data_IF_537516147185
#
_entry.id   IF_537516147185
#
_cell.length_a   1.000
_cell.length_b   1.000
_cell.length_c   1.000
_cell.angle_alpha   90.00
_cell.angle_beta   90.00
_cell.angle_gamma   90.00
#
_symmetry.space_group_name_H-M   'P 1'
#
loop_
_entity.id
_entity.type
_entity.pdbx_description
1 polymer ?
#
# COMPACT_ATOMS: atom_id res chain seq x y z
N UNK A 1 2.00 -1.40 -17.23
CA UNK A 1 2.60 -0.78 -16.27
C UNK A 1 1.75 -1.37 -15.06
N UNK A 2 2.30 -2.78 -14.43
CA UNK A 2 1.41 -3.45 -13.49
C UNK A 2 1.23 -2.64 -12.19
N UNK A 3 0.20 -2.68 -11.43
CA UNK A 3 -0.61 -2.10 -10.43
C UNK A 3 -0.53 -3.15 -9.61
N UNK A 4 -0.04 -2.93 -8.30
CA UNK A 4 -0.16 -4.22 -7.24
C UNK A 4 -0.44 -3.15 -5.95
N UNK A 5 -2.26 -3.55 -4.84
CA UNK A 5 -2.36 -2.82 -4.03
C UNK A 5 -1.70 -3.66 -3.08
N UNK A 6 -1.35 -3.23 -1.83
CA UNK A 6 -0.61 -3.46 -0.97
C UNK A 6 -0.83 -3.21 0.39
N UNK A 7 -1.95 -3.32 1.19
CA UNK A 7 -2.72 -3.37 2.28
C UNK A 7 -2.72 -3.69 3.39
N UNK A 8 -2.39 -3.97 4.81
CA UNK A 8 -2.35 -4.62 5.84
C UNK A 8 -4.18 -4.63 5.61
N UNK A 9 -4.74 -5.88 6.52
CA UNK A 9 -5.94 -6.25 6.78
C UNK A 9 -6.35 -6.34 8.71
N UNK A 10 -6.05 -4.88 9.03
CA UNK A 10 -5.81 -4.57 10.34
C UNK A 10 -6.25 -5.79 11.44
N UNK A 11 -5.06 -6.96 11.15
CA UNK A 11 -5.32 -7.95 11.89
C UNK A 11 -6.43 -8.83 11.75
N UNK A 12 -7.33 -8.47 11.10
CA UNK A 12 -8.73 -9.53 10.62
C UNK A 12 -7.93 -10.33 9.66
N UNK A 13 -7.10 -11.50 10.04
CA UNK A 13 -6.42 -12.77 9.16
C UNK A 13 -6.87 -13.58 8.06
N UNK A 14 -8.19 -13.41 7.92
CA UNK A 14 -8.96 -14.10 7.41
C UNK A 14 -9.70 -13.08 6.06
N UNK A 15 -9.31 -11.69 5.60
CA UNK A 15 -10.13 -10.49 5.05
C UNK A 15 -9.89 -10.95 3.46
N UNK A 16 -10.75 -11.07 2.67
CA UNK A 16 -10.87 -11.29 1.34
C UNK A 16 -10.16 -9.68 0.74
N UNK A 17 -9.73 -9.72 -0.86
CA UNK A 17 -9.27 -8.42 -0.97
C UNK A 17 -10.73 -7.63 -1.19
N UNK A 18 -11.84 -7.87 -1.47
CA UNK A 18 -13.30 -7.52 -1.59
C UNK A 18 -13.90 -7.50 -0.57
N UNK A 19 -13.94 -7.77 0.65
CA UNK A 19 -13.81 -7.24 2.18
C UNK A 19 -13.04 -6.46 2.60
N UNK A 20 -11.76 -6.00 2.21
CA UNK A 20 -11.07 -4.63 2.72
C UNK A 20 -11.70 -3.37 1.51
N UNK A 21 -11.33 -3.62 0.85
CA UNK A 21 -12.14 -2.88 -0.17
C UNK A 21 -13.63 -2.55 0.07
N UNK A 22 -14.54 -3.28 0.44
CA UNK A 22 -15.92 -2.93 0.95
C UNK A 22 -15.79 -2.51 2.22
N UNK A 23 -15.28 -2.39 3.28
CA UNK A 23 -14.71 -1.68 4.59
C UNK A 23 -14.44 -0.13 4.34
N UNK A 24 -13.30 0.12 3.17
CA UNK A 24 -12.78 0.85 3.31
C UNK A 24 -13.66 1.79 2.44
N UNK A 25 -14.61 1.80 1.24
CA UNK A 25 -15.55 2.06 0.71
C UNK A 25 -16.81 2.63 1.69
N UNK A 26 -17.39 1.64 2.68
CA UNK A 26 -18.42 2.09 3.65
C UNK A 26 -17.75 3.16 4.87
N UNK A 27 -16.51 3.20 4.81
CA UNK A 27 -15.60 3.93 5.97
C UNK A 27 -15.81 5.49 5.55
N UNK A 28 -15.71 6.40 6.43
CA UNK A 28 -15.37 7.56 6.75
C UNK A 28 -14.99 8.38 5.59
N UNK A 29 -13.95 8.40 4.53
CA UNK A 29 -12.80 8.31 3.74
C UNK A 29 -12.97 7.54 2.30
N UNK A 30 -14.44 7.38 2.27
CA UNK A 30 -14.59 6.40 0.71
C UNK A 30 -14.18 7.66 -0.27
N UNK A 31 -14.39 8.53 -0.26
CA UNK A 31 -13.77 9.46 -0.85
C UNK A 31 -12.56 10.00 -1.41
N UNK A 32 -11.73 9.39 -0.90
CA UNK A 32 -10.63 8.92 -0.89
C UNK A 32 -10.27 7.37 -1.73
N UNK A 33 -10.94 6.81 -1.07
CA UNK A 33 -10.65 5.06 -1.80
C UNK A 33 -11.36 5.04 -2.97
N UNK A 34 -12.23 5.74 -3.56
CA UNK A 34 -13.34 5.23 -4.75
C UNK A 34 -12.46 5.60 -6.09
N UNK A 35 -11.46 6.62 -5.57
CA UNK A 35 -10.43 7.59 -6.80
C UNK A 35 -9.69 6.20 -7.68
N UNK A 36 -9.30 5.61 -6.74
CA UNK A 36 -8.17 4.34 -6.69
C UNK A 36 -8.05 3.04 -6.85
N UNK A 37 -9.53 2.88 -6.48
CA UNK A 37 -10.51 1.72 -6.35
C UNK A 37 -10.14 0.02 -7.06
N UNK A 38 -9.27 -0.84 -7.13
CA UNK A 38 -8.96 -1.42 -7.79
C UNK A 38 -9.83 -2.44 -8.78
N UNK A 39 -9.37 -2.43 -9.74
CA UNK A 39 -9.93 -3.01 -10.60
C UNK A 39 -9.92 -5.02 -10.73
N UNK A 40 -10.58 -5.83 -11.92
CA UNK A 40 -11.22 -6.92 -11.49
C UNK A 40 -9.74 -7.58 -11.68
N UNK A 41 -8.79 -7.10 -12.68
CA UNK A 41 -7.35 -7.49 -13.09
C UNK A 41 -6.10 -7.25 -11.80
N UNK A 42 -6.32 -6.36 -10.79
CA UNK A 42 -5.49 -6.03 -9.76
C UNK A 42 -5.36 -6.77 -9.05
N UNK A 43 -3.76 -7.22 -9.19
CA UNK A 43 -2.29 -7.78 -8.02
C UNK A 43 -2.71 -7.23 -6.78
N UNK A 44 -2.98 -8.53 -5.43
CA UNK A 44 -3.43 -7.87 -4.16
C UNK A 44 -2.35 -7.96 -3.47
N UNK A 45 -1.35 -7.98 -2.31
CA UNK A 45 -0.73 -8.81 -1.01
C UNK A 45 -1.06 -7.75 -0.05
N UNK A 46 -1.51 -8.45 0.66
CA UNK A 46 -1.20 -8.56 2.73
C UNK A 46 -0.35 -8.12 3.10
N UNK A 47 -0.29 -6.78 3.40
CA UNK A 47 0.74 -6.97 4.25
C UNK A 47 0.62 -7.23 6.08
N UNK A 48 1.86 -7.01 6.95
CA UNK A 48 1.21 -7.38 8.31
C UNK A 48 2.16 -6.46 9.11
N UNK A 49 3.28 -5.63 8.58
CA UNK A 49 3.86 -4.43 8.62
C UNK A 49 4.19 -3.13 8.09
N UNK A 50 5.05 -2.25 8.33
CA UNK A 50 4.74 -1.50 7.36
C UNK A 50 5.44 -1.61 6.05
N UNK A 51 6.70 -2.15 5.78
CA UNK A 51 7.59 -2.96 4.86
C UNK A 51 6.33 -3.58 3.96
N UNK A 52 6.22 -3.15 2.40
CA UNK A 52 5.61 -4.37 1.95
C UNK A 52 6.51 -5.27 1.28
N UNK A 53 7.20 -5.87 1.68
CA UNK A 53 8.30 -6.77 1.55
C UNK A 53 8.48 -7.66 2.74
N UNK A 54 8.05 -7.18 3.84
CA UNK A 54 8.41 -7.81 5.06
C UNK A 54 7.06 -8.99 5.00
N UNK A 55 7.78 -10.10 5.21
CA UNK A 55 7.21 -11.45 5.44
C UNK A 55 5.53 -11.72 4.28
N UNK A 56 6.19 -10.45 3.41
CA UNK A 56 5.20 -10.52 2.20
C UNK A 56 6.18 -11.66 0.34
N UNK A 57 5.08 -11.95 -0.23
CA UNK A 57 5.76 -12.38 -1.80
C UNK A 57 5.77 -11.50 -2.43
N UNK A 58 6.54 -10.76 -2.03
CA UNK A 58 5.90 -9.04 -3.28
C UNK A 58 6.99 -9.18 -4.00
N UNK A 59 8.35 -9.53 -3.39
CA UNK A 59 9.61 -9.87 -4.14
C UNK A 59 9.97 -10.70 -5.32
N UNK A 60 8.88 -11.73 -4.94
CA UNK A 60 9.44 -12.67 -5.34
C UNK A 60 8.33 -12.72 -6.87
N UNK A 61 6.77 -12.26 -6.25
CA UNK A 61 5.99 -11.48 -7.23
C UNK A 61 6.49 -10.62 -8.50
N UNK A 62 7.32 -9.56 -7.71
CA UNK A 62 8.03 -8.43 -8.68
C UNK A 62 9.03 -9.11 -9.26
N UNK A 63 9.81 -9.98 -9.03
CA UNK A 63 10.89 -11.34 -9.92
C UNK A 63 9.86 -11.52 -11.86
N UNK A 64 8.77 -12.55 -10.80
CA UNK A 64 7.97 -12.69 -12.16
C UNK A 64 7.13 -11.95 -13.29
N UNK A 65 6.90 -10.89 -12.92
CA UNK A 65 6.60 -9.62 -13.83
C UNK A 65 7.88 -9.12 -14.36
N UNK A 66 9.06 -9.36 -13.63
CA UNK A 66 9.95 -9.10 -14.35
C UNK A 66 10.26 -7.31 -14.23
N UNK A 67 9.73 -6.78 -12.88
CA UNK A 67 9.96 -4.93 -13.21
C UNK A 67 11.28 -4.48 -12.46
N UNK A 68 11.66 -4.05 -13.47
CA UNK A 68 13.01 -3.02 -13.36
C UNK A 68 13.05 -2.12 -12.03
N UNK A 69 12.06 -1.31 -11.69
CA UNK A 69 11.26 -0.28 -11.39
C UNK A 69 10.29 -0.10 -10.42
N UNK A 70 9.86 0.23 -9.04
CA UNK A 70 8.84 0.54 -8.72
C UNK A 70 8.62 1.97 -8.04
N UNK A 71 7.14 2.53 -8.50
CA UNK A 71 7.18 3.58 -8.47
C UNK A 71 5.78 3.34 -6.93
N UNK A 72 6.30 4.13 -6.03
CA UNK A 72 5.56 3.79 -4.70
C UNK A 72 4.50 5.32 -4.39
N UNK A 73 3.20 5.00 -4.09
CA UNK A 73 2.02 5.70 -3.88
C UNK A 73 1.41 4.97 -2.87
N UNK A 74 0.76 5.63 -1.43
CA UNK A 74 0.22 4.46 -0.35
C UNK A 74 -0.13 5.71 1.10
N UNK A 75 -0.46 5.00 1.91
CA UNK A 75 -0.42 6.02 3.21
C UNK A 75 -0.29 5.28 4.31
N UNK A 76 0.28 5.86 4.93
CA UNK A 76 0.58 7.12 5.55
C UNK A 76 2.51 6.96 5.07
N UNK A 77 2.80 8.64 4.50
CA UNK A 77 4.66 8.36 4.11
C UNK A 77 5.38 8.12 4.96
N UNK A 78 5.26 8.61 6.55
CA UNK A 78 6.27 8.49 7.64
C UNK A 78 6.70 6.79 7.61
N UNK A 79 5.61 5.96 7.30
CA UNK A 79 5.05 4.72 7.99
C UNK A 79 5.59 3.42 6.43
N UNK A 80 4.01 3.41 5.99
CA UNK A 80 4.02 2.61 4.98
C UNK A 80 5.45 2.67 3.41
N UNK A 81 5.22 4.10 3.06
CA UNK A 81 6.18 4.69 1.95
C UNK A 81 7.34 4.36 2.32
N UNK A 82 7.54 5.28 3.55
CA UNK A 82 9.16 5.42 4.36
C UNK A 82 9.77 3.69 4.09
N UNK A 83 8.87 2.88 4.97
CA UNK A 83 9.67 1.80 5.84
C UNK A 83 10.03 1.06 4.24
N UNK A 84 9.10 1.10 3.46
CA UNK A 84 9.11 0.23 2.01
C UNK A 84 9.95 0.65 0.69
N UNK A 85 10.25 1.96 0.94
CA UNK A 85 11.18 2.72 0.04
C UNK A 85 12.41 2.12 0.82
N UNK A 86 12.90 1.96 1.66
CA UNK A 86 14.44 2.12 2.99
C UNK A 86 14.41 0.43 2.47
N UNK A 87 13.41 -0.50 2.54
CA UNK A 87 13.62 -2.22 2.13
C UNK A 87 14.07 -2.38 0.48
N UNK A 88 13.19 -1.44 -0.38
CA UNK A 88 13.56 -1.37 -1.38
C UNK A 88 14.45 -0.94 -1.93
N UNK A 89 15.76 0.11 -1.63
CA UNK A 89 16.78 0.60 -1.60
C UNK A 89 17.65 -0.50 -0.78
N UNK A 90 17.60 -1.43 0.11
CA UNK A 90 18.15 -2.61 0.46
C UNK A 90 18.41 -3.64 -0.50
N UNK A 91 17.31 -3.95 -1.05
CA UNK A 91 17.08 -4.86 -2.44
C UNK A 91 17.99 -4.31 -3.77
N UNK A 92 18.23 -3.25 -3.57
CA UNK A 92 18.62 -2.85 -4.83
C UNK A 92 17.29 -2.61 -6.19
N UNK A 93 16.24 -2.56 -5.85
CA UNK A 93 15.30 -2.09 -5.88
C UNK A 93 14.94 -0.81 -6.69
N UNK A 94 15.66 -0.44 -8.01
CA UNK A 94 15.04 1.26 -8.29
C UNK A 94 13.79 1.94 -7.78
N UNK A 95 13.71 2.50 -7.09
CA UNK A 95 12.69 3.13 -6.65
C UNK A 95 12.14 4.50 -6.65
N UNK A 96 11.45 4.83 -6.91
CA UNK A 96 10.58 6.60 -7.22
C UNK A 96 9.05 6.43 -6.05
N UNK A 97 9.15 7.61 -5.48
CA UNK A 97 8.33 7.93 -4.77
C UNK A 97 7.40 9.14 -5.31
N UNK A 98 5.91 8.78 -5.86
CA UNK A 98 5.61 9.53 -6.23
C UNK A 98 4.92 10.88 -4.90
N UNK A 99 4.80 12.03 -5.81
CA UNK A 99 4.62 13.16 -5.03
C UNK A 99 2.91 13.19 -4.74
N UNK A 100 2.87 12.65 -3.58
CA UNK A 100 1.53 12.13 -3.18
C UNK A 100 0.66 13.48 -2.46
N UNK A 101 -0.97 13.36 -2.89
CA UNK A 101 -1.91 14.70 -2.43
C UNK A 101 -2.08 13.84 -0.71
N UNK A 102 -1.79 12.53 -0.35
CA UNK A 102 -2.16 11.81 0.74
C UNK A 102 -1.62 12.53 2.06
N UNK A 103 -2.17 12.61 3.01
CA UNK A 103 -1.66 13.10 4.17
C UNK A 103 -0.32 12.57 4.77
N UNK A 104 0.31 13.36 5.04
CA UNK A 104 2.01 13.29 6.08
C UNK A 104 1.23 13.38 7.61
N UNK A 105 1.75 12.40 8.52
CA UNK A 105 0.99 12.53 9.73
C UNK A 105 0.95 13.66 10.58
N UNK A 106 2.54 14.31 9.68
CA UNK A 106 2.30 16.04 10.66
C UNK A 106 1.22 17.56 9.75
N UNK A 107 0.40 17.08 9.76
CA UNK A 107 -0.80 17.89 9.61
C UNK A 107 -1.70 18.05 10.75
N UNK A 108 -1.21 19.22 11.16
CA UNK A 108 -2.52 19.69 12.33
C UNK A 108 -3.65 19.97 12.26
N UNK A 109 -4.31 18.47 11.83
CA UNK A 109 -6.06 18.18 12.80
C UNK A 109 -5.86 17.05 13.20
N UNK A 110 -6.46 17.04 14.45
CA UNK A 110 -6.42 16.05 15.57
C UNK A 110 -7.75 15.49 15.04
N UNK A 111 -7.38 14.34 14.10
CA UNK A 111 -8.57 13.23 13.63
C UNK A 111 -7.55 11.61 13.41
N UNK A 112 -8.50 10.45 13.78
CA UNK A 112 -8.05 9.50 14.44
C UNK A 112 -7.16 8.38 13.39
N UNK A 113 -6.09 8.33 14.12
CA UNK A 113 -4.90 6.81 13.24
C UNK A 113 -6.26 6.05 12.27
N UNK A 114 -5.50 5.37 11.37
CA UNK A 114 -6.54 4.61 10.50
C UNK A 114 -6.13 3.55 11.57
N UNK A 115 -7.63 3.15 11.72
CA UNK A 115 -7.43 1.53 12.64
C UNK A 115 -7.77 0.62 11.95
#
# INVERSE_FOLDING_TARGET
MDVVYVNDDFGRRRSHHDEILDIALDGPQADLVEPVRPDADSLFVVKARHSIFFQTPLEYLLGQLGVGRLVLCGQVTEQCVLHSALDAHIRHVPTVVAPTPWRTSTGTSRTPRCG
#
